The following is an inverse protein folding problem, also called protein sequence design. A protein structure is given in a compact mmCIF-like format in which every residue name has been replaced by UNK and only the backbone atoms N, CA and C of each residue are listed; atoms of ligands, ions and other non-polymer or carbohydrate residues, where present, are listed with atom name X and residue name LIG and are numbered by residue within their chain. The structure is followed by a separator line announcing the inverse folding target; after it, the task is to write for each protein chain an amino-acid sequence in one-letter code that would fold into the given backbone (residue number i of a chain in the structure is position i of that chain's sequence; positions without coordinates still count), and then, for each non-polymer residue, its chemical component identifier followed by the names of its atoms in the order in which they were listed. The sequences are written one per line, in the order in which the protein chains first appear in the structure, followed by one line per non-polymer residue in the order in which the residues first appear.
data_IF_098483020831
#
_entry.id   IF_098483020831
#
_cell.length_a   1.000
_cell.length_b   1.000
_cell.length_c   1.000
_cell.angle_alpha   90.00
_cell.angle_beta   90.00
_cell.angle_gamma   90.00
#
_symmetry.space_group_name_H-M   'P 1'
#
loop_
_entity.id
_entity.type
_entity.pdbx_description
1 polymer ?
#
# COMPACT_ATOMS: atom_id res chain seq x y z
N UNK A 1 17.55 14.29 15.59
CA UNK A 1 16.94 12.82 16.23
C UNK A 1 16.84 11.81 15.33
N UNK A 2 17.18 10.55 16.06
CA UNK A 2 17.69 9.24 15.31
C UNK A 2 16.54 8.84 15.18
N UNK A 3 16.28 9.11 13.80
CA UNK A 3 14.91 8.16 13.06
C UNK A 3 15.35 6.49 12.95
N UNK A 4 14.13 6.32 13.86
CA UNK A 4 14.47 3.89 13.78
C UNK A 4 14.14 4.04 12.45
N UNK A 5 15.12 3.12 12.12
CA UNK A 5 15.08 3.12 10.57
C UNK A 5 14.08 2.01 10.46
N UNK A 6 14.07 1.18 11.24
CA UNK A 6 13.32 -0.11 11.90
C UNK A 6 11.84 0.44 11.57
N UNK A 7 11.03 1.98 12.12
CA UNK A 7 9.85 2.28 11.78
C UNK A 7 9.52 3.05 10.62
N UNK A 8 10.77 3.63 9.74
CA UNK A 8 11.11 4.09 8.46
C UNK A 8 10.81 3.12 7.32
N UNK A 9 11.15 1.75 7.59
CA UNK A 9 10.84 0.66 6.25
C UNK A 9 9.62 0.15 6.49
N UNK A 10 9.29 -0.16 7.92
CA UNK A 10 7.75 -0.49 8.71
C UNK A 10 7.03 0.69 7.66
N UNK A 11 6.76 1.85 8.18
CA UNK A 11 6.06 2.95 6.97
C UNK A 11 6.33 2.77 5.55
N UNK A 12 7.63 2.67 5.01
CA UNK A 12 7.54 2.13 3.64
C UNK A 12 6.89 0.83 3.17
N UNK A 13 7.00 -0.02 3.80
CA UNK A 13 5.97 -1.51 3.31
C UNK A 13 4.67 -1.28 3.40
N UNK A 14 4.29 -0.16 4.63
CA UNK A 14 2.93 0.22 4.77
C UNK A 14 2.31 0.90 3.60
N UNK A 15 3.18 1.07 3.06
CA UNK A 15 2.42 2.57 1.91
C UNK A 15 2.44 3.81 2.52
N UNK A 16 2.49 4.60 4.14
CA UNK A 16 2.33 4.94 4.82
C UNK A 16 3.04 6.59 4.73
N UNK A 17 4.51 6.16 4.06
CA UNK A 17 5.38 7.30 3.64
C UNK A 17 4.30 7.92 1.54
N UNK A 18 4.14 9.47 2.20
CA UNK A 18 3.70 10.11 1.07
C UNK A 18 3.95 11.00 0.94
N UNK A 19 5.37 11.58 1.39
CA UNK A 19 6.46 12.47 0.62
C UNK A 19 7.50 11.44 -0.29
N UNK A 20 7.55 12.27 -1.55
CA UNK A 20 8.39 11.54 -2.71
C UNK A 20 10.28 11.31 -2.01
N UNK A 21 10.26 12.50 -1.01
CA UNK A 21 12.23 12.89 -0.97
C UNK A 21 12.00 11.36 -0.11
N UNK A 22 11.01 10.93 1.45
CA UNK A 22 11.37 10.22 2.33
C UNK A 22 11.31 8.82 1.57
N UNK A 23 10.14 8.55 0.38
CA UNK A 23 10.31 7.62 -0.13
C UNK A 23 11.79 7.20 -0.85
N UNK A 24 12.32 8.06 -1.32
CA UNK A 24 13.15 7.97 -2.45
C UNK A 24 14.84 7.86 -1.34
N UNK A 25 14.69 8.75 0.09
CA UNK A 25 15.64 8.83 1.06
C UNK A 25 15.39 6.74 1.12
N UNK A 26 14.23 6.50 1.88
CA UNK A 26 13.96 5.41 2.63
C UNK A 26 14.71 3.67 1.72
N UNK A 27 14.24 3.99 0.06
CA UNK A 27 14.73 3.38 -1.04
C UNK A 27 16.38 2.99 -1.08
N UNK A 28 17.08 4.45 -0.80
CA UNK A 28 18.15 4.68 -0.94
C UNK A 28 19.29 3.86 0.03
N UNK A 29 18.60 4.29 1.00
CA UNK A 29 19.32 3.49 2.69
C UNK A 29 18.97 1.41 2.34
N UNK A 30 17.52 1.09 1.48
CA UNK A 30 17.50 0.02 1.92
C UNK A 30 18.63 -0.97 0.90
N UNK A 31 18.74 -0.28 -0.51
CA UNK A 31 19.93 -0.25 -1.38
C UNK A 31 21.21 -0.35 -0.82
N UNK A 32 21.90 0.41 0.20
CA UNK A 32 22.98 0.74 0.41
C UNK A 32 23.28 -0.18 1.86
N UNK A 33 21.80 -0.53 2.52
CA UNK A 33 22.34 -0.65 3.86
C UNK A 33 22.19 -2.62 3.77
N UNK A 34 22.78 -3.57 4.68
CA UNK A 34 22.73 -4.85 3.81
C UNK A 34 21.64 -5.58 5.19
N UNK A 35 21.50 -4.56 6.26
CA UNK A 35 20.70 -5.21 7.48
C UNK A 35 19.17 -4.92 7.24
N UNK A 36 19.15 -3.50 6.69
CA UNK A 36 18.03 -2.74 6.03
C UNK A 36 17.59 -3.55 5.02
N UNK A 37 17.88 -3.61 4.21
CA UNK A 37 17.38 -4.65 2.74
C UNK A 37 16.89 -5.86 3.42
N UNK A 38 17.59 -6.56 4.31
CA UNK A 38 17.73 -8.18 5.08
C UNK A 38 16.05 -8.25 5.84
N UNK A 39 16.12 -6.57 6.35
CA UNK A 39 14.65 -6.45 7.56
C UNK A 39 13.43 -6.28 6.43
N UNK A 40 13.68 -5.23 5.24
CA UNK A 40 13.12 -4.75 4.69
C UNK A 40 11.98 -6.04 3.82
N UNK A 41 13.31 -7.16 2.70
CA UNK A 41 12.63 -8.26 2.11
C UNK A 41 11.67 -9.16 2.79
N UNK A 42 12.10 -9.04 4.72
CA UNK A 42 11.75 -10.21 5.52
C UNK A 42 9.93 -9.31 5.71
N UNK A 43 10.11 -8.03 5.79
CA UNK A 43 8.93 -7.66 6.27
C UNK A 43 7.64 -7.52 5.36
N UNK A 44 8.47 -7.36 4.28
CA UNK A 44 7.23 -7.49 2.48
C UNK A 44 6.92 -8.84 2.25
N UNK A 45 7.47 -9.92 2.29
CA UNK A 45 7.28 -11.60 2.62
C UNK A 45 6.51 -11.72 3.50
N UNK A 46 6.27 -11.47 5.23
CA UNK A 46 5.23 -11.42 5.98
C UNK A 46 4.41 -11.05 5.41
N UNK A 47 4.01 -9.86 4.85
CA UNK A 47 2.65 -8.82 4.37
C UNK A 47 2.25 -9.95 3.36
N UNK A 48 2.90 -9.89 2.52
CA UNK A 48 2.49 -11.29 1.32
C UNK A 48 1.90 -11.68 1.67
N UNK A 49 2.29 -13.01 3.01
CA UNK A 49 1.90 -14.24 3.07
C UNK A 49 0.44 -13.76 3.96
N UNK A 50 0.59 -12.98 4.78
CA UNK A 50 -0.80 -12.35 5.61
C UNK A 50 -2.09 -11.77 4.68
N UNK A 51 -1.51 -11.17 3.52
CA UNK A 51 -2.47 -10.83 2.39
C UNK A 51 -3.26 -12.01 2.05
N UNK A 52 -2.41 -12.91 1.36
CA UNK A 52 -2.73 -14.64 0.89
C UNK A 52 -3.54 -14.87 2.11
N UNK A 53 -3.55 -14.95 3.19
CA UNK A 53 -4.37 -15.66 4.35
C UNK A 53 -5.38 -14.83 4.50
N UNK A 54 -5.63 -14.09 4.67
CA UNK A 54 -6.67 -12.94 4.33
C UNK A 54 -7.89 -13.48 3.51
N UNK A 55 -8.63 -14.16 3.80
CA UNK A 55 -9.46 -14.05 3.17
C UNK A 55 -10.53 -12.99 2.49
N UNK A 56 -9.93 -12.52 1.56
CA UNK A 56 -10.42 -11.31 0.98
C UNK A 56 -12.25 -11.75 0.56
N UNK A 57 -12.92 -10.71 1.38
CA UNK A 57 -14.19 -10.66 0.75
C UNK A 57 -14.18 -9.71 0.05
N UNK A 58 -15.65 -10.25 -1.15
CA UNK A 58 -15.52 -9.29 -1.68
C UNK A 58 -16.29 -7.87 -0.95
N UNK A 59 -16.40 -6.46 -1.49
CA UNK A 59 -16.75 -5.57 -1.03
C UNK A 59 -18.39 -5.53 -1.43
N UNK A 60 -19.04 -5.27 -0.10
CA UNK A 60 -20.55 -5.27 -0.46
C UNK A 60 -20.90 -3.83 -2.05
N UNK A 61 -21.88 -4.54 -2.81
CA UNK A 61 -22.01 -3.25 -3.92
C UNK A 61 -22.54 -2.27 -3.38
N UNK A 62 -23.67 -2.17 -1.99
CA UNK A 62 -23.78 -0.93 -1.49
C UNK A 62 -22.48 -0.08 -1.51
N UNK A 63 -20.72 -0.35 -1.10
CA UNK A 63 -20.26 0.37 -0.24
C UNK A 63 -19.20 0.85 -1.84
N UNK A 64 -19.63 -0.05 -2.91
CA UNK A 64 -18.63 0.36 -4.33
C UNK A 64 -19.60 1.51 -4.85
N UNK A 65 -20.72 1.43 -4.85
CA UNK A 65 -21.72 2.32 -5.08
C UNK A 65 -21.10 3.97 -4.59
N UNK A 66 -21.62 3.53 -3.35
CA UNK A 66 -21.15 5.22 -2.73
C UNK A 66 -20.07 5.22 -2.50
N UNK A 67 -18.62 4.64 -2.69
CA UNK A 67 -16.80 5.03 -3.16
C UNK A 67 -17.37 5.32 -4.49
N UNK A 68 -17.70 4.92 -5.34
CA UNK A 68 -17.49 5.52 -6.87
C UNK A 68 -18.80 6.78 -7.15
N UNK A 69 -19.67 6.74 -6.57
CA UNK A 69 -20.55 8.04 -6.09
C UNK A 69 -19.87 9.63 -6.20
N UNK A 70 -18.54 8.87 -4.57
CA UNK A 70 -17.91 9.89 -4.01
C UNK A 70 -16.57 10.52 -5.30
N UNK A 71 -16.03 9.65 -6.10
CA UNK A 71 -15.10 9.82 -7.35
C UNK A 71 -15.66 10.35 -8.24
N UNK A 72 -16.89 9.72 -8.89
CA UNK A 72 -17.50 10.25 -9.96
C UNK A 72 -19.19 10.45 -9.54
N UNK A 73 -19.21 11.96 -9.38
CA UNK A 73 -20.47 12.19 -8.36
C UNK A 73 -21.37 12.28 -10.43
N UNK A 74 -21.02 12.41 -11.24
CA UNK A 74 -21.63 12.86 -13.15
C UNK A 74 -21.96 11.61 -13.27
N UNK A 75 -21.33 10.26 -12.85
CA UNK A 75 -22.17 9.10 -13.07
C UNK A 75 -22.12 8.29 -14.73
N UNK A 76 -21.12 8.85 -15.34
CA UNK A 76 -20.68 8.04 -16.26
C UNK A 76 -19.69 6.82 -16.53
N UNK A 77 -18.54 6.77 -15.20
CA UNK A 77 -17.94 5.98 -15.39
C UNK A 77 -18.48 3.96 -15.75
N UNK A 78 -19.74 3.95 -14.93
CA UNK A 78 -20.43 2.63 -14.76
C UNK A 78 -20.73 1.93 -16.08
N UNK A 79 -21.09 3.11 -16.97
CA UNK A 79 -21.48 2.36 -18.21
C UNK A 79 -20.29 1.46 -19.37
N UNK A 80 -19.08 1.67 -18.95
CA UNK A 80 -18.35 1.27 -19.23
C UNK A 80 -17.24 0.23 -18.91
N UNK A 81 -17.20 -0.01 -17.80
CA UNK A 81 -16.63 -1.14 -16.96
C UNK A 81 -16.93 -2.23 -16.16
N UNK A 82 -17.94 -2.24 -15.96
CA UNK A 82 -18.91 -3.11 -15.14
C UNK A 82 -20.35 -3.83 -15.87
N UNK A 83 -20.24 -3.49 -16.95
CA UNK A 83 -21.44 -4.06 -18.01
C UNK A 83 -20.54 -4.97 -19.00
N UNK A 84 -20.06 -6.01 -18.96
CA UNK A 84 -19.47 -6.91 -20.02
C UNK A 84 -19.89 -8.34 -19.05
#
# INVERSE_FOLDING_TARGET
MEKDNTKLITSFVDGELKDQSEIDYTKNLIDNEKDLSFDYSTQAIIKSIVSEKLKMQPVPDKIKDKIAGKINPSGKFFHHFFRG
#
